data_IF_640961998379
#
_entry.id   IF_640961998379
#
_cell.length_a   1.000
_cell.length_b   1.000
_cell.length_c   1.000
_cell.angle_alpha   90.00
_cell.angle_beta   90.00
_cell.angle_gamma   90.00
#
_symmetry.space_group_name_H-M   'P 1'
#
loop_
_entity.id
_entity.type
_entity.pdbx_description
1 polymer ?
#
# COMPACT_ATOMS: atom_id res chain seq x y z
N UNK A 1 8.88 11.20 -14.52
CA UNK A 1 8.19 10.47 -15.38
C UNK A 1 7.40 9.44 -14.47
N UNK A 2 7.76 8.78 -13.44
CA UNK A 2 6.84 7.89 -12.74
C UNK A 2 6.09 8.51 -11.79
N UNK A 3 6.06 10.10 -11.39
CA UNK A 3 4.89 10.82 -10.88
C UNK A 3 3.91 10.77 -11.89
N UNK A 4 3.88 11.24 -13.11
CA UNK A 4 3.10 11.40 -14.06
C UNK A 4 2.37 9.95 -14.39
N UNK A 5 2.90 8.74 -14.43
CA UNK A 5 2.37 7.51 -14.49
C UNK A 5 1.50 7.38 -13.80
N UNK A 6 2.19 7.33 -12.46
CA UNK A 6 1.22 7.56 -11.06
C UNK A 6 0.39 8.29 -10.79
N UNK A 7 -0.47 9.41 -10.87
CA UNK A 7 -1.52 10.34 -11.24
C UNK A 7 -2.08 9.32 -11.93
N UNK A 8 -1.44 9.60 -13.27
CA UNK A 8 -2.64 8.57 -14.80
C UNK A 8 -3.45 7.77 -13.79
N UNK A 9 -2.24 6.68 -13.28
CA UNK A 9 -2.81 5.41 -12.96
C UNK A 9 -4.20 5.08 -11.64
N UNK A 10 -3.83 6.93 -11.01
CA UNK A 10 -4.62 6.63 -9.64
C UNK A 10 -5.60 7.55 -9.87
N UNK A 11 -5.96 8.39 -10.84
CA UNK A 11 -7.20 9.00 -11.46
C UNK A 11 -7.82 8.51 -12.30
N UNK A 12 -6.81 8.02 -13.91
CA UNK A 12 -7.54 7.84 -15.04
C UNK A 12 -8.24 5.80 -15.22
N UNK A 13 -7.79 4.87 -14.21
CA UNK A 13 -8.23 3.48 -14.32
C UNK A 13 -8.80 3.33 -13.43
N UNK A 14 -9.36 2.43 -13.58
CA UNK A 14 -10.03 1.46 -12.58
C UNK A 14 -9.67 0.69 -12.04
N UNK A 15 -9.22 0.52 -10.64
CA UNK A 15 -8.69 0.25 -9.23
C UNK A 15 -8.68 -2.08 -9.85
N UNK A 16 -9.39 -2.09 -10.71
CA UNK A 16 -9.46 -3.74 -10.97
C UNK A 16 -8.70 -3.25 -12.34
N UNK A 17 -7.97 -2.90 -12.70
CA UNK A 17 -7.27 -2.79 -14.05
C UNK A 17 -5.61 -2.70 -13.77
N UNK A 18 -5.12 -4.35 -14.11
CA UNK A 18 -3.90 -4.14 -13.41
C UNK A 18 -2.64 -3.49 -14.34
N UNK A 19 -2.43 -2.91 -13.91
CA UNK A 19 -1.43 -1.53 -15.37
C UNK A 19 -0.29 -2.21 -14.93
N UNK A 20 0.50 -2.62 -16.11
CA UNK A 20 1.52 -3.33 -16.46
C UNK A 20 2.40 -1.52 -16.58
N UNK A 21 2.94 -1.06 -14.88
CA UNK A 21 3.72 0.01 -14.91
C UNK A 21 4.48 0.41 -16.09
N UNK A 22 5.45 -0.57 -16.55
CA UNK A 22 6.34 -0.73 -17.32
C UNK A 22 6.32 -0.57 -18.97
N UNK A 23 5.07 -0.98 -19.07
CA UNK A 23 4.14 -0.19 -20.58
C UNK A 23 4.20 1.24 -20.68
N UNK A 24 3.24 1.00 -19.60
CA UNK A 24 2.93 2.66 -19.25
C UNK A 24 3.95 3.69 -19.40
N UNK A 25 4.72 3.48 -18.39
CA UNK A 25 6.39 4.43 -18.51
C UNK A 25 6.46 4.58 -19.98
N UNK A 26 6.85 3.81 -20.91
CA UNK A 26 7.07 4.14 -21.63
C UNK A 26 5.81 4.95 -23.29
N UNK A 27 4.95 4.01 -22.93
CA UNK A 27 3.95 4.99 -23.84
C UNK A 27 3.74 6.34 -23.60
N UNK A 28 3.88 6.71 -21.62
CA UNK A 28 3.31 7.93 -21.22
C UNK A 28 5.36 8.90 -21.59
N UNK A 29 6.18 8.74 -21.71
CA UNK A 29 7.14 8.79 -22.55
C UNK A 29 7.13 9.27 -23.26
N UNK A 30 6.82 8.45 -24.14
CA UNK A 30 6.49 8.78 -26.41
C UNK A 30 5.34 9.59 -26.24
N UNK A 31 4.19 9.24 -25.13
CA UNK A 31 2.98 10.80 -25.67
C UNK A 31 3.35 12.10 -24.79
N UNK A 32 4.51 11.92 -24.29
CA UNK A 32 4.50 13.56 -23.67
C UNK A 32 6.22 13.92 -24.52
N UNK A 33 6.91 13.20 -25.37
CA UNK A 33 7.37 13.99 -26.49
C UNK A 33 6.85 14.52 -27.34
N UNK A 34 5.61 13.66 -27.71
CA UNK A 34 4.96 14.13 -28.64
C UNK A 34 3.96 15.42 -28.75
N UNK A 35 3.65 15.45 -27.26
CA UNK A 35 2.74 16.83 -27.22
C UNK A 35 3.53 17.73 -25.88
N UNK A 36 4.35 18.13 -26.58
CA UNK A 36 5.10 19.40 -25.22
C UNK A 36 3.48 19.99 -24.90
N UNK A 37 3.92 20.62 -23.50
CA UNK A 37 3.03 21.49 -22.75
C UNK A 37 1.83 22.29 -23.70
N UNK A 38 2.85 23.34 -24.60
CA UNK A 38 2.57 24.85 -24.86
C UNK A 38 1.57 23.82 -26.44
N UNK A 39 2.14 22.31 -26.74
CA UNK A 39 0.60 22.36 -27.36
C UNK A 39 -0.94 21.43 -27.23
N UNK A 40 -0.28 20.88 -26.08
CA UNK A 40 -1.88 20.50 -25.23
C UNK A 40 -2.70 21.67 -24.32
N UNK A 41 -1.50 22.91 -24.05
CA UNK A 41 -2.56 23.82 -23.50
C UNK A 41 -3.17 24.88 -25.00
N UNK A 42 -2.49 24.57 -26.33
CA UNK A 42 -3.24 25.10 -27.62
C UNK A 42 -4.49 24.12 -27.93
N UNK A 43 -4.59 23.08 -27.67
CA UNK A 43 -5.75 21.97 -27.69
C UNK A 43 -7.11 22.35 -26.65
N UNK A 44 -6.06 22.77 -25.34
CA UNK A 44 -7.34 23.04 -24.31
C UNK A 44 -7.84 24.30 -24.68
N UNK A 45 -7.65 25.54 -25.28
CA UNK A 45 -7.89 26.86 -25.93
C UNK A 45 -9.05 26.29 -27.15
N UNK A 46 -9.22 25.43 -27.61
CA UNK A 46 -9.81 25.00 -28.52
C UNK A 46 -11.12 24.43 -28.44
N UNK A 47 -11.19 24.34 -27.20
CA UNK A 47 -12.03 22.95 -26.55
C UNK A 47 -12.04 21.71 -26.43
N UNK A 48 -11.03 20.96 -26.39
CA UNK A 48 -10.63 19.57 -26.73
C UNK A 48 -10.37 19.02 -25.29
N UNK A 49 -11.23 18.33 -24.88
CA UNK A 49 -11.94 17.66 -23.92
C UNK A 49 -10.58 17.04 -23.00
N UNK A 50 -10.27 15.99 -23.83
CA UNK A 50 -9.36 15.24 -23.54
C UNK A 50 -8.03 16.19 -22.64
N UNK A 51 -7.65 16.82 -23.61
CA UNK A 51 -6.26 18.07 -23.43
C UNK A 51 -7.22 18.72 -22.19
N UNK A 52 -7.74 19.06 -21.55
CA UNK A 52 -7.99 19.54 -20.49
C UNK A 52 -7.98 18.54 -19.25
N UNK A 53 -8.02 17.67 -19.56
CA UNK A 53 -7.73 16.18 -18.57
C UNK A 53 -6.40 16.13 -18.28
N UNK A 54 -5.48 15.87 -18.98
CA UNK A 54 -4.45 15.85 -19.99
C UNK A 54 -3.64 17.08 -19.09
N UNK A 55 -3.92 18.41 -19.09
CA UNK A 55 -3.46 19.35 -18.65
C UNK A 55 -3.28 19.84 -16.96
N UNK A 56 -4.75 18.94 -16.56
CA UNK A 56 -5.29 18.82 -15.06
C UNK A 56 -3.89 17.43 -14.92
N UNK A 57 -3.61 16.71 -15.19
CA UNK A 57 -2.28 15.41 -15.07
C UNK A 57 -1.19 16.08 -14.83
N UNK A 58 -0.84 16.95 -15.30
CA UNK A 58 0.41 17.87 -15.45
C UNK A 58 0.82 18.74 -14.87
N UNK A 59 -0.34 19.23 -14.33
CA UNK A 59 -0.47 20.40 -12.67
C UNK A 59 -0.70 19.09 -11.54
N UNK A 60 -1.19 18.19 -11.98
CA UNK A 60 -1.08 17.42 -10.44
C UNK A 60 0.18 16.48 -10.37
N UNK A 61 1.07 16.08 -11.34
CA UNK A 61 2.00 15.72 -11.45
C UNK A 61 3.44 16.38 -11.44
N UNK A 62 3.62 18.02 -11.89
CA UNK A 62 4.63 19.07 -12.53
C UNK A 62 5.35 18.36 -13.53
N UNK A 63 4.66 17.53 -14.41
CA UNK A 63 5.19 17.08 -15.64
C UNK A 63 4.82 17.97 -16.68
N UNK A 64 6.17 18.99 -16.57
CA UNK A 64 6.48 19.89 -17.87
C UNK A 64 5.31 21.37 -17.71
N UNK A 65 4.82 21.34 -16.08
CA UNK A 65 4.14 22.47 -15.04
C UNK A 65 4.88 22.31 -13.61
N UNK A 66 4.51 23.69 -13.07
CA UNK A 66 4.40 23.62 -12.09
C UNK A 66 3.57 22.76 -11.42
N UNK A 67 4.10 21.89 -10.16
CA UNK A 67 3.02 21.27 -9.69
C UNK A 67 1.96 22.32 -8.63
N UNK A 68 0.35 21.80 -9.33
CA UNK A 68 -0.50 22.53 -8.60
C UNK A 68 -1.76 22.28 -8.88
N UNK A 69 -2.07 21.58 -7.26
CA UNK A 69 -3.69 21.01 -7.56
C UNK A 69 -4.65 22.31 -7.76
N UNK A 70 -4.50 23.38 -7.68
CA UNK A 70 -5.45 24.48 -7.89
C UNK A 70 -5.47 24.96 -9.64
N UNK A 71 -4.12 24.32 -10.12
CA UNK A 71 -3.96 25.02 -11.42
C UNK A 71 -4.73 23.60 -12.50
N UNK A 72 -4.63 22.40 -11.33
CA UNK A 72 -5.47 21.45 -12.17
C UNK A 72 -6.86 21.34 -11.86
N UNK A 73 -7.48 21.81 -10.97
CA UNK A 73 -8.83 22.49 -10.41
C UNK A 73 -9.38 23.23 -11.90
N UNK A 74 -8.60 24.18 -11.69
CA UNK A 74 -9.14 24.89 -12.60
C UNK A 74 -9.53 24.90 -14.12
N UNK A 75 -8.84 23.53 -14.72
CA UNK A 75 -8.54 23.22 -15.90
C UNK A 75 -9.76 22.65 -15.63
N UNK A 76 -10.09 21.61 -14.83
CA UNK A 76 -11.27 20.65 -14.57
C UNK A 76 -12.68 21.03 -13.92
N UNK A 77 -12.54 22.41 -13.88
CA UNK A 77 -14.05 23.02 -13.68
C UNK A 77 -14.75 23.52 -14.65
N UNK A 78 -14.56 23.53 -16.39
CA UNK A 78 -15.12 23.35 -17.64
C UNK A 78 -15.66 21.84 -17.53
N UNK A 79 -15.54 20.90 -17.09
CA UNK A 79 -15.98 19.59 -16.97
C UNK A 79 -17.17 19.13 -16.23
N UNK A 80 -16.61 19.94 -14.90
CA UNK A 80 -17.20 19.29 -13.44
C UNK A 80 -17.85 20.71 -12.39
N UNK A 81 -17.75 22.12 -12.59
CA UNK A 81 -18.21 22.63 -12.09
C UNK A 81 -18.94 23.53 -13.53
N UNK A 82 -20.40 23.46 -13.55
CA UNK A 82 -21.85 24.71 -14.29
C UNK A 82 -21.65 25.88 -13.77
N UNK A 83 -21.23 26.18 -12.48
CA UNK A 83 -20.81 27.87 -11.72
C UNK A 83 -19.85 28.51 -11.81
N UNK A 84 -18.49 27.52 -12.64
CA UNK A 84 -17.01 28.04 -12.10
C UNK A 84 -16.71 29.50 -12.89
N UNK A 85 -17.72 30.23 -14.13
CA UNK A 85 -17.40 31.24 -14.30
C UNK A 85 -16.16 31.73 -15.20
N UNK A 86 -15.54 31.28 -15.77
CA UNK A 86 -14.50 31.28 -16.86
C UNK A 86 -14.27 30.85 -18.13
N UNK A 87 -15.52 30.38 -18.67
CA UNK A 87 -16.17 30.35 -19.73
C UNK A 87 -17.12 29.19 -19.64
N UNK A 88 -17.31 28.33 -21.21
CA UNK A 88 -18.76 28.00 -21.44
C UNK A 88 -18.42 26.56 -20.25
N UNK A 89 -19.63 26.04 -19.51
CA UNK A 89 -19.22 24.75 -19.11
C UNK A 89 -19.29 23.56 -20.25
N UNK A 90 -18.61 22.72 -20.58
CA UNK A 90 -18.32 21.57 -21.12
C UNK A 90 -18.64 20.22 -20.84
N UNK A 91 -18.91 20.46 -19.38
CA UNK A 91 -19.71 18.81 -18.88
C UNK A 91 -20.70 18.20 -19.15
N UNK A 92 -21.07 18.82 -19.89
CA UNK A 92 -22.68 18.17 -20.53
C UNK A 92 -22.61 17.72 -22.19
N UNK A 93 -21.19 18.20 -23.05
CA UNK A 93 -21.28 17.75 -24.19
C UNK A 93 -19.84 16.65 -23.92
N UNK A 94 -19.24 16.64 -22.92
CA UNK A 94 -18.01 15.68 -22.79
C UNK A 94 -18.59 14.29 -22.91
N UNK A 95 -18.14 13.03 -23.30
CA UNK A 95 -18.36 11.71 -22.32
C UNK A 95 -18.26 11.80 -20.97
N UNK A 96 -18.79 10.70 -21.09
CA UNK A 96 -19.16 9.59 -19.28
C UNK A 96 -18.21 9.69 -19.07
N UNK A 97 -17.37 8.78 -19.58
CA UNK A 97 -16.06 8.25 -19.14
C UNK A 97 -15.00 9.54 -18.90
N UNK A 98 -15.21 10.34 -19.56
CA UNK A 98 -13.91 12.15 -19.72
C UNK A 98 -14.71 12.62 -18.29
N UNK A 99 -15.99 12.29 -18.20
CA UNK A 99 -16.38 13.41 -16.76
C UNK A 99 -16.19 12.75 -15.81
N UNK A 100 -16.31 11.04 -15.83
CA UNK A 100 -15.70 10.38 -14.77
C UNK A 100 -14.24 10.54 -14.24
N UNK A 101 -13.34 10.66 -15.02
CA UNK A 101 -12.01 10.88 -15.03
C UNK A 101 -11.87 11.89 -14.75
N UNK A 102 -12.52 13.00 -14.98
CA UNK A 102 -12.13 14.70 -13.96
C UNK A 102 -12.58 14.52 -13.32
N UNK A 103 -13.90 14.43 -12.32
CA UNK A 103 -14.00 13.99 -11.43
C UNK A 103 -13.40 13.50 -10.15
N UNK A 104 -12.69 12.01 -10.80
CA UNK A 104 -11.62 11.54 -10.05
C UNK A 104 -10.48 12.34 -10.10
N UNK A 105 -9.77 13.28 -10.97
CA UNK A 105 -8.65 14.32 -10.75
C UNK A 105 -9.23 14.95 -9.66
N UNK A 106 -10.17 15.61 -10.12
CA UNK A 106 -10.16 16.80 -9.33
C UNK A 106 -10.54 16.44 -7.31
N UNK A 107 -10.79 14.83 -7.33
CA UNK A 107 -10.77 14.08 -6.02
C UNK A 107 -9.16 14.17 -5.21
N UNK A 108 -8.39 13.88 -6.45
CA UNK A 108 -7.26 13.89 -6.06
C UNK A 108 -7.01 14.98 -5.94
N UNK A 109 -6.71 16.36 -6.48
CA UNK A 109 -6.95 17.06 -6.53
C UNK A 109 -6.96 18.26 -4.51
N UNK A 110 -8.22 17.46 -4.57
CA UNK A 110 -8.73 18.51 -3.42
C UNK A 110 -7.98 17.27 -2.33
N UNK A 111 -7.71 16.55 -2.56
CA UNK A 111 -6.70 15.45 -1.06
C UNK A 111 -5.94 16.27 -1.10
N UNK A 112 -4.70 16.19 -2.49
CA UNK A 112 -3.57 16.61 -2.31
C UNK A 112 -3.66 18.31 -1.66
N UNK A 113 -5.11 19.14 -1.69
CA UNK A 113 -5.13 20.26 -0.67
C UNK A 113 -4.88 20.06 0.72
N UNK A 114 -5.76 18.61 1.21
CA UNK A 114 -5.94 18.25 2.98
C UNK A 114 -4.81 17.86 3.38
N UNK A 115 -3.96 17.16 1.98
CA UNK A 115 -2.28 16.70 2.78
C UNK A 115 -0.93 17.76 2.78
N UNK A 116 -1.41 18.44 2.33
CA UNK A 116 -0.47 19.45 2.05
C UNK A 116 0.16 19.85 3.16
N UNK A 117 1.68 19.56 3.04
CA UNK A 117 2.84 19.98 4.35
C UNK A 117 2.74 20.90 4.65
N UNK A 118 3.12 21.44 5.73
CA UNK A 118 2.77 23.31 6.53
C UNK A 118 3.85 24.09 5.42
N UNK A 119 5.00 23.19 4.93
CA UNK A 119 6.10 23.90 4.17
C UNK A 119 5.71 24.92 2.86
N UNK A 120 4.48 23.98 2.10
CA UNK A 120 3.88 23.91 0.74
C UNK A 120 3.20 24.78 0.85
N UNK A 121 2.55 25.33 1.98
CA UNK A 121 1.02 26.14 2.23
C UNK A 121 1.23 27.47 1.61
N UNK A 122 2.20 27.75 1.56
CA UNK A 122 2.34 29.39 0.74
C UNK A 122 2.71 29.30 -0.70
N UNK A 123 2.97 28.03 -1.11
CA UNK A 123 2.45 27.92 -2.88
C UNK A 123 1.60 27.88 -3.26
N UNK A 124 1.00 27.00 -2.26
CA UNK A 124 -0.57 26.82 -3.24
C UNK A 124 -1.38 28.34 -2.60
N UNK A 125 -1.15 28.99 -1.39
CA UNK A 125 -1.82 30.13 -1.58
C UNK A 125 -1.63 31.38 -2.68
N UNK A 126 -0.44 30.66 -3.48
CA UNK A 126 0.16 31.51 -4.02
C UNK A 126 -0.57 31.17 -5.40
N UNK A 127 -0.86 29.89 -5.75
CA UNK A 127 -1.81 29.46 -7.15
C UNK A 127 -2.90 29.51 -6.38
N UNK A 128 -3.33 29.49 -5.44
CA UNK A 128 -5.47 29.80 -5.14
C UNK A 128 -5.02 32.13 -5.80
N UNK A 129 -4.30 32.24 -5.16
CA UNK A 129 -4.65 33.75 -6.00
C UNK A 129 -4.37 34.11 -7.15
N UNK A 130 -3.81 33.09 -7.85
CA UNK A 130 -3.31 32.77 -9.59
C UNK A 130 -4.30 32.47 -10.53
N UNK A 131 -4.78 31.26 -9.71
CA UNK A 131 -6.37 30.71 -10.50
C UNK A 131 -7.42 31.42 -10.36
N UNK A 132 -7.15 32.01 -9.48
CA UNK A 132 -9.02 32.53 -8.92
C UNK A 132 -10.24 31.97 -8.74
N UNK A 133 -9.97 30.91 -8.42
CA UNK A 133 -10.92 29.84 -8.48
C UNK A 133 -12.03 30.12 -7.39
N UNK A 134 -13.51 30.45 -7.76
CA UNK A 134 -14.84 30.55 -7.12
C UNK A 134 -14.76 30.54 -5.56
N UNK A 135 -14.14 28.99 -5.63
CA UNK A 135 -14.46 28.63 -3.84
C UNK A 135 -13.19 28.74 -3.04
N UNK A 136 -12.20 28.81 -3.44
CA UNK A 136 -10.67 29.77 -3.51
C UNK A 136 -11.04 31.19 -2.51
N UNK A 137 -11.90 31.74 -3.02
CA UNK A 137 -12.22 33.06 -2.50
C UNK A 137 -13.03 32.84 -1.37
N UNK A 138 -13.89 31.44 -0.69
CA UNK A 138 -14.85 31.73 0.05
C UNK A 138 -14.16 31.31 1.40
N UNK A 139 -12.89 30.35 1.66
CA UNK A 139 -12.11 29.88 2.73
C UNK A 139 -10.89 30.31 2.58
N UNK A 140 -10.31 31.03 3.55
CA UNK A 140 -8.59 31.01 4.16
C UNK A 140 -8.03 30.47 4.26
N UNK A 141 -7.34 29.74 3.81
CA UNK A 141 -6.09 28.38 3.94
C UNK A 141 -5.38 27.56 5.13
N UNK A 142 -5.44 29.03 6.14
CA UNK A 142 -4.94 28.62 7.36
C UNK A 142 -5.85 28.31 8.56
N UNK A 143 -7.06 27.70 7.60
CA UNK A 143 -8.19 27.74 9.16
C UNK A 143 -8.31 26.49 8.41
N UNK A 144 -8.58 25.46 9.75
CA UNK A 144 -8.98 24.48 9.75
C UNK A 144 -10.54 23.79 9.22
N UNK A 145 -11.29 25.02 8.30
CA UNK A 145 -12.46 24.88 7.89
C UNK A 145 -12.11 24.39 6.58
N UNK A 146 -10.72 25.34 6.01
CA UNK A 146 -10.64 25.02 4.54
C UNK A 146 -10.07 23.32 4.32
N UNK A 147 -9.80 22.72 4.87
CA UNK A 147 -9.09 21.32 5.12
C UNK A 147 -10.44 20.95 5.13
N UNK A 148 -11.26 20.87 5.98
CA UNK A 148 -12.63 19.93 5.45
C UNK A 148 -13.32 20.39 4.31
N UNK A 149 -13.66 21.63 4.46
CA UNK A 149 -14.08 22.30 3.25
C UNK A 149 -12.90 21.16 1.83
N UNK A 150 -11.96 21.36 1.85
CA UNK A 150 -11.55 20.67 0.61
C UNK A 150 -11.69 18.91 1.00
N UNK A 151 -11.92 18.38 2.16
CA UNK A 151 -12.08 17.08 1.99
C UNK A 151 -13.57 16.96 1.97
N UNK A 152 -14.50 17.75 1.98
CA UNK A 152 -15.35 17.53 1.37
C UNK A 152 -15.94 17.80 -0.66
N UNK A 153 -15.41 18.49 -0.61
CA UNK A 153 -15.10 18.37 -2.15
C UNK A 153 -14.68 17.13 -2.86
N UNK A 154 -12.96 16.40 -2.12
CA UNK A 154 -13.07 15.31 -2.63
C UNK A 154 -13.85 14.69 -2.75
N UNK A 155 -14.37 14.41 -1.54
CA UNK A 155 -15.88 13.68 -1.67
C UNK A 155 -16.91 13.54 -2.21
N UNK A 156 -16.80 14.91 -2.58
CA UNK A 156 -18.02 15.07 -3.70
C UNK A 156 -17.87 14.63 -5.06
N UNK A 157 -16.63 14.98 -5.44
CA UNK A 157 -15.84 14.48 -6.81
C UNK A 157 -15.81 12.95 -7.10
N UNK A 158 -15.13 12.62 -5.86
CA UNK A 158 -15.29 11.01 -5.47
C UNK A 158 -16.04 10.14 -5.62
N UNK A 159 -17.52 10.56 -4.85
CA UNK A 159 -18.59 9.95 -5.01
C UNK A 159 -19.26 10.48 -6.89
N UNK A 160 -19.11 11.32 -7.02
CA UNK A 160 -19.49 11.27 -8.83
C UNK A 160 -18.72 10.65 -9.86
N UNK A 161 -17.66 10.57 -9.69
CA UNK A 161 -16.83 9.89 -10.69
C UNK A 161 -17.54 8.24 -10.28
N UNK A 162 -17.60 8.17 -9.02
CA UNK A 162 -17.90 6.46 -8.68
C UNK A 162 -19.64 6.24 -9.35
N UNK A 163 -20.13 7.13 -9.27
CA UNK A 163 -21.67 7.27 -10.10
C UNK A 163 -21.55 7.05 -11.60
N UNK A 164 -20.57 7.68 -12.11
CA UNK A 164 -20.33 7.59 -13.70
C UNK A 164 -19.48 6.42 -14.28
N UNK A 165 -19.16 5.47 -13.09
CA UNK A 165 -18.63 4.40 -13.41
C UNK A 165 -17.21 4.07 -13.39
N UNK A 166 -16.25 5.03 -12.78
CA UNK A 166 -15.35 5.07 -12.16
C UNK A 166 -15.00 5.10 -11.03
N UNK A 167 -14.06 3.87 -10.53
CA UNK A 167 -13.75 3.68 -9.41
C UNK A 167 -12.07 3.86 -9.27
N UNK A 168 -11.64 4.65 -9.35
CA UNK A 168 -10.31 4.99 -9.10
C UNK A 168 -9.16 4.59 -8.21
N UNK A 169 -7.79 4.32 -7.98
CA UNK A 169 -7.08 4.48 -6.46
C UNK A 169 -7.84 5.83 -5.47
N UNK A 170 -7.29 7.16 -6.67
CA UNK A 170 -7.90 8.12 -6.03
C UNK A 170 -9.37 8.02 -5.39
N UNK A 171 -10.39 7.79 -6.28
CA UNK A 171 -11.71 7.92 -5.60
C UNK A 171 -11.90 6.78 -4.57
N UNK A 172 -11.25 5.70 -4.59
CA UNK A 172 -10.96 4.54 -2.86
C UNK A 172 -10.70 5.09 -1.94
N UNK A 173 -9.12 6.10 -1.95
CA UNK A 173 -8.58 6.51 -1.72
C UNK A 173 -9.90 8.18 -0.58
N UNK A 174 -10.30 8.52 -1.09
CA UNK A 174 -11.23 9.65 -0.27
C UNK A 174 -11.88 8.77 0.19
N UNK A 175 -12.44 7.73 -0.08
CA UNK A 175 -13.67 6.71 0.59
C UNK A 175 -13.60 6.13 1.68
N UNK A 176 -11.83 5.92 1.74
CA UNK A 176 -11.20 4.87 2.76
C UNK A 176 -11.19 6.00 3.71
N UNK A 177 -10.75 6.93 3.36
CA UNK A 177 -10.12 8.59 4.66
C UNK A 177 -11.51 8.54 5.28
N UNK A 178 -12.69 8.94 3.96
CA UNK A 178 -14.24 9.44 5.05
C UNK A 178 -14.24 7.92 5.88
N UNK A 179 -13.96 6.93 5.75
CA UNK A 179 -14.21 5.64 6.60
C UNK A 179 -13.31 5.93 8.01
N UNK A 180 -11.68 6.25 7.76
CA UNK A 180 -11.36 6.59 9.12
C UNK A 180 -11.63 7.47 10.11
N UNK A 181 -11.91 8.58 9.47
CA UNK A 181 -12.36 9.87 9.81
C UNK A 181 -13.52 9.58 10.83
N UNK A 182 -14.74 9.23 10.73
CA UNK A 182 -15.41 8.89 11.25
C UNK A 182 -15.80 7.41 12.00
N UNK A 183 -14.63 6.38 12.04
CA UNK A 183 -14.27 5.51 12.95
C UNK A 183 -13.41 6.32 14.02
N UNK A 184 -12.39 7.11 13.97
CA UNK A 184 -11.65 7.97 15.09
C UNK A 184 -12.56 8.82 15.55
N UNK A 185 -14.11 9.10 15.00
CA UNK A 185 -14.97 10.29 16.12
C UNK A 185 -16.22 9.32 16.21
N UNK A 186 -15.88 8.13 16.78
CA UNK A 186 -16.74 7.33 17.27
C UNK A 186 -18.52 6.94 16.32
N UNK A 187 -18.21 7.32 14.82
CA UNK A 187 -19.53 7.16 13.87
C UNK A 187 -19.24 6.03 13.24
N UNK A 188 -20.62 5.01 13.59
CA UNK A 188 -20.47 3.93 12.65
C UNK A 188 -21.59 3.71 11.53
N UNK A 189 -20.19 3.81 10.47
CA UNK A 189 -20.59 3.73 9.22
C UNK A 189 -20.98 2.63 8.34
N UNK A 190 -21.26 1.95 9.41
CA UNK A 190 -22.51 0.58 8.75
C UNK A 190 -24.09 1.58 8.69
N UNK A 191 -24.18 2.06 9.53
CA UNK A 191 -25.45 2.97 9.47
C UNK A 191 -25.41 4.13 8.32
N UNK A 192 -24.12 4.40 7.83
CA UNK A 192 -23.91 5.56 7.30
C UNK A 192 -24.49 5.50 5.75
N UNK A 193 -24.03 3.94 5.30
CA UNK A 193 -24.96 3.12 4.73
C UNK A 193 -25.96 3.89 3.84
N UNK A 194 -26.95 4.50 4.82
CA UNK A 194 -28.08 5.59 4.88
C UNK A 194 -28.43 6.83 4.18
N UNK A 195 -26.91 6.95 4.49
CA UNK A 195 -26.52 8.78 4.28
C UNK A 195 -26.71 8.66 2.17
N UNK A 196 -27.96 9.08 1.85
CA UNK A 196 -27.78 9.19 0.77
C UNK A 196 -26.88 10.12 -0.24
N UNK A 197 -26.08 10.89 0.58
CA UNK A 197 -24.95 11.73 -0.10
C UNK A 197 -24.15 11.51 -1.15
N UNK A 198 -23.41 10.30 -0.14
CA UNK A 198 -22.32 9.64 -0.58
C UNK A 198 -22.69 7.88 -0.78
N UNK A 199 -23.77 7.72 -1.16
CA UNK A 199 -24.58 6.55 -1.60
C UNK A 199 -23.37 5.46 -2.60
N UNK A 200 -22.72 6.44 -3.81
CA UNK A 200 -22.30 5.39 -5.14
C UNK A 200 -20.89 5.38 -4.36
N UNK A 201 -20.14 6.67 -3.75
CA UNK A 201 -18.94 6.04 -3.33
C UNK A 201 -18.85 5.30 -1.97
N UNK A 202 -19.70 4.96 -1.17
CA UNK A 202 -19.89 3.80 -0.46
C UNK A 202 -20.05 2.41 -0.72
N UNK A 203 -21.03 2.67 -1.75
CA UNK A 203 -20.74 0.89 -2.17
C UNK A 203 -19.94 0.86 -3.00
N UNK A 204 -19.03 1.32 -3.13
CA UNK A 204 -17.51 1.15 -3.79
C UNK A 204 -16.53 0.76 -2.89
N UNK A 205 -16.47 1.44 -2.16
CA UNK A 205 -15.57 1.24 -0.92
C UNK A 205 -16.28 0.35 0.01
N UNK A 206 -17.64 0.02 0.40
CA UNK A 206 -17.99 -1.26 0.85
C UNK A 206 -17.43 -2.88 0.17
N UNK A 207 -17.46 -2.26 -1.40
CA UNK A 207 -17.17 -3.59 -2.22
C UNK A 207 -15.54 -3.90 -2.09
N UNK A 208 -14.55 -3.07 -2.55
CA UNK A 208 -13.52 -3.06 -1.85
C UNK A 208 -13.08 -3.64 -0.86
N UNK A 209 -13.47 -3.62 -0.02
CA UNK A 209 -13.26 -3.96 1.84
C UNK A 209 -13.48 -5.52 1.76
N UNK A 210 -14.80 -5.88 1.18
CA UNK A 210 -15.20 -7.54 1.27
C UNK A 210 -14.38 -8.13 0.02
N UNK A 211 -13.83 -7.67 -0.67
CA UNK A 211 -12.62 -8.11 -1.83
C UNK A 211 -11.41 -8.30 -0.91
N UNK A 212 -11.22 -7.38 -0.56
CA UNK A 212 -9.83 -7.55 0.62
C UNK A 212 -10.01 -7.96 1.43
N UNK A 213 -10.88 -8.58 2.09
CA UNK A 213 -11.15 -9.62 3.07
C UNK A 213 -11.35 -11.07 2.72
N UNK A 214 -11.94 -11.12 1.25
CA UNK A 214 -11.73 -12.08 0.84
C UNK A 214 -10.27 -12.62 0.13
N UNK A 215 -9.65 -12.16 -0.48
CA UNK A 215 -8.54 -12.10 -0.78
C UNK A 215 -7.35 -12.40 0.84
N UNK A 216 -7.59 -11.89 1.53
CA UNK A 216 -7.59 -12.27 2.84
C UNK A 216 -7.30 -13.78 3.56
N UNK A 217 -8.93 -14.14 3.44
CA UNK A 217 -9.65 -15.33 4.02
C UNK A 217 -8.32 -16.52 3.19
N UNK A 218 -8.46 -16.07 1.52
CA UNK A 218 -8.15 -17.00 0.96
C UNK A 218 -6.67 -17.12 1.59
N UNK A 219 -5.64 -15.95 1.68
CA UNK A 219 -4.14 -16.09 1.81
C UNK A 219 -4.18 -16.85 3.09
N UNK A 220 -4.96 -16.70 4.08
CA UNK A 220 -5.05 -16.87 5.57
C UNK A 220 -4.97 -18.72 5.40
N UNK A 221 -6.05 -19.32 4.41
CA UNK A 221 -6.28 -20.74 4.17
C UNK A 221 -5.29 -21.26 3.53
N UNK A 222 -4.72 -20.71 2.49
CA UNK A 222 -3.24 -20.81 2.18
C UNK A 222 -1.96 -21.02 2.87
N UNK A 223 -1.75 -20.42 3.88
CA UNK A 223 -1.27 -20.86 4.84
C UNK A 223 -1.08 -21.73 6.12
N UNK A 224 -2.67 -21.48 6.64
CA UNK A 224 -2.93 -22.82 6.97
C UNK A 224 -3.19 -24.06 6.75
N UNK A 225 -2.93 -24.33 5.47
CA UNK A 225 -2.20 -25.45 5.24
C UNK A 225 -1.48 -26.26 4.49
N UNK A 226 -0.11 -24.90 4.68
CA UNK A 226 1.21 -25.15 4.92
C UNK A 226 2.10 -24.42 5.62
N UNK A 227 1.65 -24.00 6.77
CA UNK A 227 2.44 -23.07 7.10
C UNK A 227 3.75 -22.66 7.22
N UNK A 228 4.63 -24.40 7.54
CA UNK A 228 6.28 -24.54 7.27
C UNK A 228 6.41 -24.10 5.77
N UNK A 229 5.63 -23.33 4.77
CA UNK A 229 5.79 -22.63 3.50
C UNK A 229 6.18 -21.54 3.39
N UNK A 230 5.46 -20.99 4.78
CA UNK A 230 5.85 -19.60 4.85
C UNK A 230 6.53 -19.01 5.83
N UNK A 231 7.22 -19.73 6.48
CA UNK A 231 8.42 -19.26 7.71
C UNK A 231 9.45 -19.94 7.50
N UNK A 232 10.01 -19.51 7.86
CA UNK A 232 12.21 -19.75 7.41
C UNK A 232 12.31 -20.69 8.56
N UNK A 233 12.76 -21.94 8.15
CA UNK A 233 13.08 -23.23 9.12
C UNK A 233 13.98 -23.23 9.82
N UNK A 234 14.87 -21.97 9.39
CA UNK A 234 16.15 -21.89 10.69
C UNK A 234 15.46 -21.54 12.01
N UNK A 235 15.91 -22.35 13.34
CA UNK A 235 15.44 -22.09 14.41
C UNK A 235 15.63 -20.84 15.37
N UNK A 236 15.05 -19.80 15.44
CA UNK A 236 14.70 -18.35 16.01
C UNK A 236 15.20 -17.23 14.73
N UNK A 237 14.88 -17.70 13.71
CA UNK A 237 15.06 -16.60 12.37
C UNK A 237 13.87 -16.08 12.29
N UNK A 238 13.01 -16.51 12.95
CA UNK A 238 11.32 -16.08 12.69
C UNK A 238 10.82 -15.17 11.67
N UNK A 239 11.77 -15.08 10.73
CA UNK A 239 11.25 -14.20 8.79
C UNK A 239 9.92 -15.29 8.41
N UNK A 240 8.91 -14.81 8.17
CA UNK A 240 7.48 -15.03 7.44
C UNK A 240 7.03 -14.08 6.50
N UNK A 241 6.64 -14.83 5.67
CA UNK A 241 6.70 -14.36 3.91
C UNK A 241 4.91 -14.35 3.67
N UNK A 242 4.31 -13.42 3.13
CA UNK A 242 2.95 -13.97 2.19
C UNK A 242 2.89 -15.01 1.40
N UNK A 243 4.55 -14.80 0.58
CA UNK A 243 4.33 -15.89 -0.72
C UNK A 243 5.08 -16.87 -0.53
N UNK A 244 5.04 -18.09 -0.94
CA UNK A 244 5.46 -19.26 -0.76
C UNK A 244 7.58 -19.09 -1.46
N UNK A 245 7.19 -18.25 -2.69
CA UNK A 245 8.36 -17.83 -3.72
C UNK A 245 9.74 -17.19 -2.84
N UNK A 246 8.96 -16.10 -2.01
CA UNK A 246 9.46 -15.59 -1.30
C UNK A 246 11.13 -16.01 -0.56
N UNK A 247 10.57 -16.99 -0.12
CA UNK A 247 11.67 -18.16 0.52
C UNK A 247 11.73 -19.08 -0.17
N UNK A 248 13.20 -19.58 -0.09
CA UNK A 248 14.19 -20.53 -0.96
C UNK A 248 13.43 -21.78 -0.30
N UNK A 249 13.34 -22.91 -1.28
CA UNK A 249 13.39 -24.24 -1.07
C UNK A 249 14.91 -24.39 -0.82
N UNK A 250 14.61 -25.82 -0.10
CA UNK A 250 15.67 -26.87 -0.03
C UNK A 250 16.48 -26.90 -1.54
N UNK A 251 17.70 -26.58 -2.17
CA UNK A 251 18.10 -27.65 -3.32
C UNK A 251 18.04 -29.18 -2.98
N UNK A 252 18.20 -29.43 -2.16
CA UNK A 252 18.11 -30.80 -2.03
C UNK A 252 17.28 -31.83 -2.20
N UNK A 253 16.68 -33.20 -2.60
CA UNK A 253 16.26 -34.27 -2.53
C UNK A 253 15.54 -34.76 -1.60
N UNK A 254 15.26 -34.00 -0.52
CA UNK A 254 14.23 -34.06 0.79
C UNK A 254 12.98 -34.10 0.23
N UNK A 255 11.92 -35.18 0.64
CA UNK A 255 10.34 -35.12 0.20
C UNK A 255 9.76 -33.76 0.07
N UNK A 256 8.24 -33.41 -0.42
CA UNK A 256 7.83 -32.22 -0.83
C UNK A 256 7.67 -32.00 0.61
N UNK A 257 6.78 -33.04 1.28
CA UNK A 257 6.18 -32.55 2.39
C UNK A 257 7.20 -32.46 3.80
N UNK A 258 8.27 -32.30 3.35
CA UNK A 258 9.79 -32.27 4.76
C UNK A 258 10.31 -30.91 3.98
N UNK A 259 9.94 -30.56 3.10
CA UNK A 259 10.80 -29.79 2.24
C UNK A 259 11.12 -28.22 2.92
N UNK A 260 11.95 -27.85 3.82
CA UNK A 260 11.90 -26.62 4.26
C UNK A 260 12.16 -25.65 3.00
N UNK A 261 11.81 -24.52 3.92
CA UNK A 261 11.73 -22.98 3.55
C UNK A 261 13.03 -21.96 3.97
N UNK A 262 13.60 -21.59 3.53
CA UNK A 262 14.86 -20.33 3.73
C UNK A 262 14.94 -18.80 3.48
N UNK A 263 15.15 -18.07 4.12
CA UNK A 263 14.79 -16.48 3.82
C UNK A 263 16.27 -16.32 3.12
N UNK A 264 17.78 -16.77 3.40
CA UNK A 264 18.70 -17.02 2.96
C UNK A 264 19.28 -18.33 3.02
N UNK A 265 20.36 -18.59 2.27
CA UNK A 265 21.70 -19.63 2.06
C UNK A 265 22.31 -20.09 3.66
N UNK A 266 22.31 -18.49 4.12
CA UNK A 266 22.89 -18.61 5.71
C UNK A 266 22.04 -19.30 6.57
N UNK A 267 20.87 -19.15 6.70
CA UNK A 267 19.58 -19.88 7.74
C UNK A 267 19.85 -21.16 6.91
N UNK A 268 19.69 -21.55 5.57
CA UNK A 268 19.94 -23.22 5.48
C UNK A 268 21.26 -23.87 5.99
N UNK A 269 22.14 -23.17 5.86
CA UNK A 269 23.32 -24.32 5.91
C UNK A 269 24.50 -23.91 7.27
N UNK A 270 24.08 -22.74 7.86
CA UNK A 270 24.91 -22.41 8.97
C UNK A 270 23.73 -22.80 10.27
N UNK A 271 22.41 -22.58 10.04
CA UNK A 271 21.35 -22.63 11.40
C UNK A 271 20.62 -23.82 11.39
N UNK A 272 20.50 -24.40 10.06
CA UNK A 272 19.39 -25.34 10.36
C UNK A 272 20.32 -26.89 9.51
N UNK A 273 21.64 -26.71 8.70
CA UNK A 273 21.87 -27.80 7.70
C UNK A 273 22.06 -29.04 9.02
N UNK A 274 22.33 -28.83 10.24
CA UNK A 274 23.15 -30.08 10.88
C UNK A 274 21.86 -31.27 10.91
N UNK A 275 20.36 -30.26 11.38
CA UNK A 275 19.38 -30.86 11.87
C UNK A 275 18.51 -31.65 10.56
N UNK A 276 18.84 -30.82 9.17
CA UNK A 276 17.86 -30.94 8.16
C UNK A 276 18.45 -32.21 7.22
N UNK A 277 19.59 -32.08 7.52
CA UNK A 277 20.83 -33.04 6.50
C UNK A 277 20.15 -34.67 7.01
N UNK A 278 19.67 -34.95 8.06
CA UNK A 278 18.92 -35.81 8.57
C UNK A 278 17.83 -36.65 7.21
N UNK A 279 17.02 -35.63 6.62
CA UNK A 279 16.21 -35.80 5.93
C UNK A 279 16.41 -35.25 4.68
N UNK A 280 17.57 -34.91 4.52
CA UNK A 280 18.04 -34.49 3.42
C UNK A 280 18.69 -35.29 2.31
N UNK A 281 18.56 -36.59 2.18
CA UNK A 281 19.10 -37.88 1.92
C UNK A 281 18.73 -38.06 0.52
N UNK A 282 19.65 -38.15 -0.93
CA UNK A 282 18.92 -38.75 -2.40
C UNK A 282 18.17 -40.12 -1.94
N UNK A 283 17.38 -40.45 -2.66
CA UNK A 283 16.88 -41.35 -2.77
C UNK A 283 15.72 -41.50 -1.63
N UNK A 284 15.76 -41.30 -0.72
CA UNK A 284 14.49 -40.82 0.40
C UNK A 284 13.21 -40.96 0.01
N UNK A 285 12.73 -42.10 -0.42
CA UNK A 285 11.41 -41.93 -0.70
C UNK A 285 10.40 -41.79 0.20
N UNK A 286 10.00 -40.59 0.58
CA UNK A 286 9.57 -40.23 1.75
C UNK A 286 7.96 -41.39 2.27
N UNK A 287 8.96 -42.06 2.71
CA UNK A 287 8.04 -42.78 3.86
C UNK A 287 7.86 -41.90 5.02
N UNK A 288 6.69 -41.21 5.30
CA UNK A 288 6.29 -40.92 6.09
C UNK A 288 6.65 -41.70 7.49
N UNK A 289 7.47 -41.09 8.79
CA UNK A 289 8.02 -42.11 9.63
C UNK A 289 6.41 -42.61 10.11
N UNK A 290 5.99 -43.82 10.16
CA UNK A 290 4.77 -44.54 10.55
C UNK A 290 4.63 -43.62 11.51
N UNK A 291 3.81 -42.83 12.29
CA UNK A 291 2.96 -42.81 13.66
C UNK A 291 3.42 -44.30 14.67
N UNK A 292 3.79 -44.29 15.20
CA UNK A 292 3.89 -45.74 15.79
C UNK A 292 2.90 -45.92 16.26
N UNK A 293 1.87 -46.40 16.86
CA UNK A 293 0.47 -46.99 17.13
C UNK A 293 0.94 -47.06 18.97
N UNK A 294 1.08 -45.69 19.46
CA UNK A 294 0.97 -45.99 20.90
C UNK A 294 0.31 -44.62 21.17
N UNK A 295 -0.84 -44.55 21.53
CA UNK A 295 -2.47 -44.60 21.63
C UNK A 295 -2.35 -43.01 22.76
N UNK A 296 -3.46 -41.95 22.17
CA UNK A 296 -4.61 -41.19 22.14
C UNK A 296 -4.62 -40.93 23.64
N UNK A 297 -3.76 -41.13 25.05
CA UNK A 297 -3.74 -40.99 26.08
C UNK A 297 -3.40 -39.73 26.70
N UNK A 298 -2.33 -39.16 25.64
CA UNK A 298 -1.67 -37.98 26.31
C UNK A 298 -2.44 -37.15 25.27
N UNK A 299 -2.93 -36.50 24.36
CA UNK A 299 -3.91 -35.44 24.18
C UNK A 299 -5.01 -35.12 25.11
N UNK A 300 -5.46 -35.61 26.17
CA UNK A 300 -6.68 -35.20 26.74
C UNK A 300 -5.91 -34.52 28.60
N UNK A 301 -4.37 -34.63 28.06
CA UNK A 301 -3.69 -34.03 29.43
C UNK A 301 -3.19 -32.63 29.36
N UNK A 302 -3.64 -32.12 27.77
CA UNK A 302 -2.94 -30.50 27.96
C UNK A 302 -3.86 -29.54 28.47
N UNK A 303 -4.69 -29.46 29.24
CA UNK A 303 -5.38 -28.68 29.48
C UNK A 303 -5.43 -28.22 31.47
N UNK A 304 -4.35 -28.22 32.09
CA UNK A 304 -3.73 -28.70 33.37
C UNK A 304 -2.55 -27.73 33.77
N UNK A 305 -2.58 -26.36 34.01
CA UNK A 305 -1.68 -25.78 34.36
C UNK A 305 -0.66 -25.72 35.34
N UNK A 306 0.57 -24.82 35.26
CA UNK A 306 1.64 -25.20 36.63
C UNK A 306 2.50 -26.57 37.25
N UNK A 307 3.63 -26.51 37.38
CA UNK A 307 4.41 -25.25 37.29
C UNK A 307 6.50 -26.10 37.84
N UNK A 308 7.07 -25.37 37.73
CA UNK A 308 8.59 -25.11 38.46
C UNK A 308 9.85 -25.74 38.02
N UNK A 309 11.27 -25.27 37.54
CA UNK A 309 12.05 -25.07 38.06
C UNK A 309 13.45 -25.99 37.00
N UNK A 310 14.71 -24.89 37.06
CA UNK A 310 16.38 -24.95 36.87
C UNK A 310 16.80 -26.17 35.71
N UNK A 311 17.96 -26.07 35.40
CA UNK A 311 18.73 -24.76 35.68
C UNK A 311 19.77 -24.59 34.16
N UNK A 312 21.11 -23.63 34.48
CA UNK A 312 22.29 -23.95 33.84
C UNK A 312 22.32 -24.01 32.64
N UNK A 313 23.33 -23.26 31.19
CA UNK A 313 24.57 -22.47 31.62
C UNK A 313 24.25 -22.23 30.24
N UNK A 314 25.59 -21.30 30.01
CA UNK A 314 26.19 -20.59 28.51
C UNK A 314 27.45 -21.23 27.74
N UNK A 315 27.28 -21.42 26.68
CA UNK A 315 28.01 -20.90 25.40
C UNK A 315 28.15 -19.70 25.11
N UNK A 316 29.02 -18.86 24.60
CA UNK A 316 29.35 -17.77 23.91
C UNK A 316 30.22 -18.27 22.87
N UNK A 317 29.54 -17.88 21.95
CA UNK A 317 30.72 -17.75 20.41
C UNK A 317 30.57 -16.79 19.82
N UNK A 318 31.62 -15.73 19.71
CA UNK A 318 31.84 -14.68 19.01
C UNK A 318 31.78 -15.05 17.37
N UNK A 319 31.32 -14.22 16.55
CA UNK A 319 31.03 -14.26 15.21
C UNK A 319 31.28 -12.92 15.00
N UNK A 320 32.41 -12.82 13.91
CA UNK A 320 32.74 -11.48 13.56
C UNK A 320 31.42 -10.70 12.72
N UNK A 321 30.97 -9.24 13.13
CA UNK A 321 30.44 -8.46 13.02
C UNK A 321 30.33 -7.55 11.88
N UNK A 322 29.68 -8.69 11.12
CA UNK A 322 29.30 -7.60 9.48
C UNK A 322 27.85 -6.56 9.14
N UNK A 323 28.11 -5.83 9.49
CA UNK A 323 27.38 -4.82 9.42
C UNK A 323 26.69 -4.72 7.91
N UNK A 324 25.33 -5.26 7.71
CA UNK A 324 24.81 -5.09 6.17
C UNK A 324 24.70 -3.57 5.67
N UNK A 325 25.43 -3.61 4.16
CA UNK A 325 25.37 -2.24 3.52
C UNK A 325 24.09 -1.95 2.95
N UNK A 326 23.52 -0.77 3.24
CA UNK A 326 22.21 -0.39 2.80
C UNK A 326 22.13 -0.23 1.05
N UNK A 327 21.91 -1.16 0.68
CA UNK A 327 21.27 -0.96 -0.35
C UNK A 327 19.97 -0.91 -1.25
N UNK A 328 19.52 0.55 -1.89
CA UNK A 328 17.79 0.26 -2.21
C UNK A 328 17.85 -0.94 -3.45
N UNK A 329 17.09 -1.88 -3.15
CA UNK A 329 16.93 -3.10 -4.25
C UNK A 329 15.44 -2.93 -4.61
N UNK A 330 15.64 -3.60 -6.43
CA UNK A 330 13.68 -2.78 -6.62
C UNK A 330 12.98 -3.82 -5.64
N UNK A 331 11.48 -3.71 -5.49
CA UNK A 331 11.00 -3.86 -4.75
C UNK A 331 10.82 -5.59 -5.13
N UNK A 332 10.74 -6.16 -4.25
CA UNK A 332 10.63 -7.80 -3.97
C UNK A 332 9.48 -8.72 -3.66
N UNK A 333 9.10 -9.56 -3.40
CA UNK A 333 8.40 -10.22 -2.18
C UNK A 333 8.11 -9.78 -1.25
N UNK A 334 7.05 -9.37 -0.34
CA UNK A 334 7.17 -8.78 0.68
C UNK A 334 7.61 -9.97 1.77
N UNK A 335 8.10 -9.41 3.30
CA UNK A 335 8.76 -10.11 4.40
C UNK A 335 8.67 -9.63 5.13
N UNK A 336 7.96 -10.41 6.46
CA UNK A 336 7.46 -9.82 7.29
C UNK A 336 8.46 -10.69 8.95
N UNK A 337 9.16 -10.06 9.58
CA UNK A 337 9.76 -9.63 10.68
C UNK A 337 9.12 -9.51 11.92
N UNK A 338 8.70 -10.25 12.71
CA UNK A 338 7.96 -9.88 14.03
C UNK A 338 9.44 -9.80 15.32
N UNK A 339 9.77 -8.56 15.50
CA UNK A 339 10.19 -7.83 16.94
C UNK A 339 9.39 -8.21 17.82
N UNK A 340 9.93 -8.75 19.31
CA UNK A 340 9.35 -8.49 20.32
C UNK A 340 9.63 -6.88 21.13
N UNK A 341 8.28 -7.48 21.43
CA UNK A 341 8.32 -5.78 22.35
C UNK A 341 6.67 -5.98 23.73
N UNK A 342 7.81 -6.07 24.42
CA UNK A 342 7.58 -6.59 26.17
C UNK A 342 6.52 -5.16 26.28
N UNK A 343 4.88 -5.11 27.02
CA UNK A 343 4.32 -3.99 27.05
C UNK A 343 3.56 -3.72 25.73
N UNK A 344 3.34 -4.16 24.49
CA UNK A 344 2.57 -4.06 23.42
C UNK A 344 1.12 -5.63 23.88
N UNK A 345 -0.04 -5.18 23.58
CA UNK A 345 -1.14 -6.29 23.60
C UNK A 345 -0.89 -7.31 23.16
N UNK A 346 -0.28 -7.69 22.10
CA UNK A 346 0.34 -8.25 21.29
C UNK A 346 1.65 -9.13 21.63
N UNK A 347 2.59 -8.58 22.42
CA UNK A 347 3.48 -8.98 22.64
C UNK A 347 4.92 -8.74 21.70
N UNK A 348 4.06 -8.04 20.32
CA UNK A 348 5.50 -7.90 19.47
C UNK A 348 5.17 -6.79 18.40
N UNK A 349 5.75 -6.52 17.61
CA UNK A 349 5.61 -5.75 16.55
C UNK A 349 6.04 -6.10 15.34
N UNK A 350 5.18 -6.44 14.28
CA UNK A 350 5.22 -6.72 12.97
C UNK A 350 5.95 -5.57 11.87
N UNK A 351 7.38 -6.13 11.71
CA UNK A 351 7.72 -4.88 9.97
C UNK A 351 7.36 -5.93 8.95
N UNK A 352 7.12 -5.23 8.04
CA UNK A 352 6.62 -6.12 6.40
C UNK A 352 7.23 -4.91 5.51
N UNK A 353 8.66 -5.51 4.68
CA UNK A 353 9.29 -4.83 3.84
C UNK A 353 9.01 -5.73 2.46
N UNK A 354 9.01 -5.18 1.70
CA UNK A 354 9.19 -5.72 0.13
C UNK A 354 10.50 -5.12 -0.65
N UNK A 355 11.55 -4.37 0.31
CA UNK A 355 12.43 -3.21 -0.25
C UNK A 355 13.88 -4.18 0.68
N UNK A 356 13.66 -4.69 1.58
CA UNK A 356 14.73 -4.54 2.42
C UNK A 356 15.20 -6.65 2.43
N UNK A 357 16.48 -6.90 2.39
CA UNK A 357 16.67 -7.85 2.18
C UNK A 357 16.73 -8.54 3.76
N UNK A 358 16.48 -9.95 3.33
CA UNK A 358 16.53 -10.98 4.85
C UNK A 358 17.20 -10.52 6.32
N UNK A 359 18.41 -10.30 5.33
CA UNK A 359 19.83 -10.12 6.34
C UNK A 359 19.64 -8.59 6.86
N UNK A 360 18.98 -8.01 6.66
CA UNK A 360 18.88 -5.88 7.08
C UNK A 360 17.78 -5.98 7.86
N UNK A 361 16.60 -6.90 7.66
CA UNK A 361 15.39 -7.08 8.05
C UNK A 361 15.46 -7.96 9.76
N UNK A 362 16.30 -8.75 9.63
CA UNK A 362 17.03 -9.65 11.11
C UNK A 362 17.71 -8.55 11.40
N UNK A 363 19.11 -7.94 11.02
CA UNK A 363 19.89 -6.91 11.84
C UNK A 363 18.72 -5.94 12.70
N UNK A 364 17.77 -5.40 11.98
CA UNK A 364 17.22 -4.63 12.16
C UNK A 364 16.03 -5.02 13.68
N UNK A 365 15.81 -6.79 13.72
CA UNK A 365 15.47 -7.44 14.93
C UNK A 365 16.49 -7.51 15.90
N UNK A 366 17.58 -7.35 15.61
CA UNK A 366 18.48 -7.94 16.49
C UNK A 366 19.14 -6.72 16.99
N UNK A 367 19.25 -5.54 16.65
CA UNK A 367 19.08 -4.44 17.43
C UNK A 367 18.61 -3.87 18.13
N UNK A 368 17.21 -3.95 17.59
CA UNK A 368 15.61 -3.72 18.62
C UNK A 368 15.89 -4.78 19.69
N UNK A 369 16.51 -5.84 19.41
CA UNK A 369 16.32 -6.40 21.04
C UNK A 369 17.53 -6.52 21.43
N UNK A 370 18.86 -5.82 21.62
CA UNK A 370 19.41 -5.40 22.18
C UNK A 370 19.63 -4.18 23.09
N UNK A 371 18.87 -3.69 23.87
CA UNK A 371 18.95 -2.71 24.65
C UNK A 371 20.29 -1.87 25.48
N UNK A 372 21.03 -2.75 24.55
CA UNK A 372 22.81 -2.48 25.65
C UNK A 372 23.23 -0.94 24.73
N UNK A 373 22.95 -0.43 23.93
CA UNK A 373 23.32 0.80 23.44
C UNK A 373 23.02 2.16 23.90
N UNK A 374 21.61 1.85 25.13
CA UNK A 374 21.27 3.40 25.32
C UNK A 374 21.99 3.65 26.79
N UNK A 375 22.81 3.32 27.63
CA UNK A 375 23.59 3.28 28.41
C UNK A 375 25.09 3.67 28.95
N UNK A 376 25.23 4.21 27.27
CA UNK A 376 26.90 5.05 27.36
C UNK A 376 26.86 6.62 26.94
N UNK A 377 26.09 7.54 27.36
CA UNK A 377 26.34 8.82 27.08
C UNK A 377 25.77 10.19 28.28
#
# INVERSE_FOLDING_TARGET
MDIYVGVRVACLFDYLYNTDYNKETKDASKYLFQNPSEKVLARTVRGDLEAIVEVAIRYLSGCGMNKSPEGALFQLDFLTDPDHGQGPYLGDTAPRELKAKAHSCAAQAYLNKVFIAPAERAGLAADERRFTRRDSLRVSINEPAARFANFTNALHHANESAKLGLVSPAVLTAGFLLRDFGDAAGIDFSQMTRSRRFGPLWKTVTRRLDELYAEERIKQMKIAKNPAAYVCAAEGCGIRSEERAALRKCAGRCPPDLKPHYCSPECQKKKDWLRHKAVCKPGSKGRIPGVSDQPKAVALGLLGIEDTSNDGGPSTTESPEHKPQLHALPPGPARTIDIPAPGTSRGYISVTSSTLEAGMMKYIREEMMNPRNEQGS
#
